data_IF_250603967814
#
_entry.id   IF_250603967814
#
_cell.length_a   1.000
_cell.length_b   1.000
_cell.length_c   1.000
_cell.angle_alpha   90.00
_cell.angle_beta   90.00
_cell.angle_gamma   90.00
#
_symmetry.space_group_name_H-M   'P 1'
#
loop_
_entity.id
_entity.type
_entity.pdbx_description
1 polymer ?
#
# COMPACT_ATOMS: atom_id res chain seq x y z
N UNK A 1 21.51 -24.44 -16.08
CA UNK A 1 20.92 -23.40 -16.36
C UNK A 1 19.36 -24.22 -15.79
N UNK A 2 18.32 -23.64 -15.38
CA UNK A 2 17.22 -24.07 -14.74
C UNK A 2 16.45 -23.02 -15.29
N UNK A 3 15.50 -24.32 -16.21
CA UNK A 3 14.45 -23.85 -17.40
C UNK A 3 13.04 -23.44 -16.83
N UNK A 4 13.01 -22.33 -16.34
CA UNK A 4 11.62 -21.44 -16.11
C UNK A 4 10.21 -22.24 -16.95
N UNK A 5 9.92 -23.14 -16.71
CA UNK A 5 8.48 -23.75 -17.35
C UNK A 5 7.02 -22.51 -16.97
N UNK A 6 6.97 -21.59 -17.84
CA UNK A 6 5.83 -20.95 -17.73
C UNK A 6 4.60 -21.53 -17.60
N UNK A 7 3.57 -20.74 -16.40
CA UNK A 7 2.27 -21.50 -16.49
C UNK A 7 1.40 -20.85 -17.27
N UNK A 8 1.04 -21.29 -18.76
CA UNK A 8 0.12 -20.86 -19.35
C UNK A 8 -1.08 -21.28 -19.46
N UNK A 9 -1.71 -20.00 -18.40
CA UNK A 9 -3.16 -20.03 -18.09
C UNK A 9 -3.98 -20.20 -19.56
N UNK A 10 -4.50 -20.99 -19.93
CA UNK A 10 -5.01 -21.05 -20.99
C UNK A 10 -6.56 -20.39 -21.14
N UNK A 11 -7.21 -19.70 -20.96
CA UNK A 11 -8.28 -18.47 -21.03
C UNK A 11 -9.07 -18.74 -22.06
N UNK A 12 -10.23 -19.97 -21.26
CA UNK A 12 -11.17 -20.43 -22.37
C UNK A 12 -11.58 -18.95 -22.66
N UNK A 13 -12.15 -18.75 -24.09
CA UNK A 13 -12.82 -17.80 -24.20
C UNK A 13 -14.44 -18.21 -24.59
N UNK A 14 -15.21 -18.14 -23.42
CA UNK A 14 -16.96 -17.96 -23.77
C UNK A 14 -17.01 -16.44 -24.52
N UNK A 15 -17.36 -16.25 -25.47
CA UNK A 15 -18.08 -15.66 -26.10
C UNK A 15 -19.39 -15.15 -26.12
N UNK A 16 -19.46 -14.60 -24.83
CA UNK A 16 -20.51 -13.78 -24.44
C UNK A 16 -21.03 -12.76 -25.21
N UNK A 17 -21.37 -12.71 -26.44
CA UNK A 17 -22.20 -11.53 -27.15
C UNK A 17 -23.19 -10.92 -25.75
N UNK A 18 -22.77 -10.42 -24.84
CA UNK A 18 -23.61 -9.30 -24.57
C UNK A 18 -23.37 -7.96 -25.23
N UNK A 19 -24.16 -7.66 -26.16
CA UNK A 19 -24.11 -5.97 -26.59
C UNK A 19 -23.82 -5.40 -25.21
N UNK A 20 -22.68 -5.03 -24.67
CA UNK A 20 -22.26 -4.16 -23.83
C UNK A 20 -22.62 -2.69 -24.36
N UNK A 21 -23.32 -2.17 -24.47
CA UNK A 21 -23.60 -0.55 -24.43
C UNK A 21 -22.72 0.18 -23.48
N UNK A 22 -21.72 0.76 -24.01
CA UNK A 22 -20.36 1.14 -23.44
C UNK A 22 -21.29 1.76 -22.15
N UNK A 23 -20.68 1.57 -20.79
CA UNK A 23 -20.52 1.68 -20.01
C UNK A 23 -20.24 3.53 -19.42
N UNK A 24 -21.35 4.35 -19.58
CA UNK A 24 -20.56 5.73 -19.06
C UNK A 24 -20.06 5.82 -17.75
N UNK A 25 -19.17 6.07 -17.27
CA UNK A 25 -18.82 6.18 -16.13
C UNK A 25 -18.70 7.64 -15.88
N UNK A 26 -19.47 7.64 -14.73
CA UNK A 26 -19.57 9.62 -14.32
C UNK A 26 -17.91 9.86 -13.99
N UNK A 27 -17.83 11.22 -14.19
CA UNK A 27 -16.44 11.52 -13.79
C UNK A 27 -16.54 12.20 -12.65
N UNK A 28 -15.43 11.62 -11.20
CA UNK A 28 -15.10 12.13 -10.07
C UNK A 28 -15.36 13.41 -10.03
N UNK A 29 -16.16 13.53 -8.59
CA UNK A 29 -16.58 15.20 -8.62
C UNK A 29 -14.96 15.59 -7.97
N UNK A 30 -14.33 14.90 -7.31
CA UNK A 30 -13.24 15.07 -6.09
C UNK A 30 -12.35 14.49 -6.67
N UNK A 31 -11.62 14.54 -7.81
CA UNK A 31 -10.56 13.34 -8.06
C UNK A 31 -8.98 13.49 -7.15
N UNK A 32 -8.71 14.61 -6.75
CA UNK A 32 -7.78 15.40 -5.98
C UNK A 32 -8.05 14.81 -3.92
N UNK A 33 -9.21 14.23 -3.74
CA UNK A 33 -9.58 13.97 -2.44
C UNK A 33 -9.02 12.47 -2.30
N UNK A 34 -7.69 12.21 -1.62
CA UNK A 34 -7.28 10.94 -1.41
C UNK A 34 -8.24 10.70 -0.05
N UNK A 35 -8.97 9.40 -0.25
CA UNK A 35 -9.74 8.77 0.77
C UNK A 35 -9.15 7.50 1.24
N UNK A 36 -8.17 7.20 0.75
CA UNK A 36 -7.22 5.85 0.88
C UNK A 36 -6.92 6.04 2.80
N UNK A 37 -7.89 5.37 3.20
CA UNK A 37 -7.34 4.96 4.77
C UNK A 37 -6.05 4.36 5.30
N UNK A 38 -5.56 4.04 3.77
CA UNK A 38 -4.03 3.55 4.10
C UNK A 38 -3.37 5.55 5.08
N UNK A 39 -3.37 6.41 4.40
CA UNK A 39 -2.90 7.74 4.99
C UNK A 39 -2.85 7.66 6.57
N UNK A 40 -4.10 7.17 6.95
CA UNK A 40 -4.38 7.43 8.87
C UNK A 40 -3.06 6.03 9.06
N UNK A 41 -2.75 4.70 8.38
CA UNK A 41 -1.98 3.99 8.60
C UNK A 41 -0.17 4.37 8.33
N UNK A 42 -0.04 5.15 7.59
CA UNK A 42 0.95 5.73 7.04
C UNK A 42 1.52 6.98 8.39
N UNK A 43 0.73 7.00 8.77
CA UNK A 43 1.34 8.52 9.61
C UNK A 43 1.40 7.48 11.10
N UNK A 44 0.41 6.53 11.51
CA UNK A 44 0.71 5.97 12.86
C UNK A 44 1.84 5.37 12.77
N UNK A 45 2.22 4.79 11.66
CA UNK A 45 3.67 3.96 11.31
C UNK A 45 4.94 5.08 11.43
N UNK A 46 4.93 5.76 10.98
CA UNK A 46 5.75 6.86 10.98
C UNK A 46 6.23 7.39 12.65
N UNK A 47 4.71 7.77 12.87
CA UNK A 47 4.98 7.65 14.67
C UNK A 47 5.22 7.03 15.73
N UNK A 48 5.29 5.22 14.97
CA UNK A 48 5.72 4.38 15.78
C UNK A 48 7.46 4.17 15.75
N UNK A 49 7.81 4.32 14.74
CA UNK A 49 8.91 4.22 14.54
C UNK A 49 9.93 5.35 14.86
N UNK A 50 9.10 6.41 14.83
CA UNK A 50 9.90 7.69 15.74
C UNK A 50 9.96 7.88 17.48
N UNK A 51 9.30 7.24 17.42
CA UNK A 51 9.19 6.65 18.93
C UNK A 51 10.20 5.63 19.47
N UNK A 52 10.15 4.64 18.60
CA UNK A 52 11.24 3.69 18.45
C UNK A 52 12.65 4.04 18.36
N UNK A 53 12.63 5.11 17.71
CA UNK A 53 14.55 5.38 17.42
C UNK A 53 14.49 6.57 18.57
N UNK A 54 13.47 7.48 19.18
CA UNK A 54 13.42 8.20 20.03
C UNK A 54 14.18 7.27 21.17
N UNK A 55 13.36 6.57 22.01
CA UNK A 55 13.91 5.64 22.72
C UNK A 55 15.04 4.85 22.87
N UNK A 56 14.87 4.12 21.37
CA UNK A 56 16.66 3.63 21.43
C UNK A 56 17.92 4.65 21.53
N UNK A 57 17.46 5.74 21.02
CA UNK A 57 18.47 7.18 21.48
C UNK A 57 18.77 7.34 22.49
N UNK A 58 17.56 7.91 23.32
CA UNK A 58 17.39 8.71 25.15
C UNK A 58 18.02 7.48 25.96
N UNK A 59 18.10 6.35 25.75
CA UNK A 59 18.55 4.73 26.35
C UNK A 59 19.73 4.90 26.65
N UNK A 60 20.56 5.58 26.09
CA UNK A 60 22.19 5.82 26.44
C UNK A 60 22.71 7.46 27.17
N UNK A 61 21.65 8.09 27.01
CA UNK A 61 21.41 9.39 27.22
C UNK A 61 21.01 9.57 28.98
N UNK A 62 20.38 8.97 29.80
CA UNK A 62 20.32 8.53 31.14
C UNK A 62 21.17 8.35 32.15
N UNK A 63 21.94 7.30 31.33
CA UNK A 63 23.53 6.78 31.94
C UNK A 63 24.12 8.04 32.02
N UNK A 64 24.73 8.41 31.18
CA UNK A 64 26.14 9.74 30.93
C UNK A 64 25.92 10.84 31.97
N UNK A 65 24.32 10.73 32.59
CA UNK A 65 23.42 12.56 33.07
C UNK A 65 24.06 11.92 34.69
N UNK A 66 24.54 11.01 34.90
CA UNK A 66 24.52 10.28 36.57
C UNK A 66 26.14 10.05 37.01
N UNK A 67 27.07 9.85 35.99
CA UNK A 67 28.56 9.79 36.54
C UNK A 67 29.23 11.14 36.39
#
# INVERSE_FOLDING_TARGET
MEYYSANVAVMETKKTTVKESEKEWENPVEPTKTTDARDEEQILRQYNEAKRRKNNLTENQETEKND
#
